data_IF_142064213852
#
_entry.id   IF_142064213852
#
_cell.length_a   1.000
_cell.length_b   1.000
_cell.length_c   1.000
_cell.angle_alpha   90.00
_cell.angle_beta   90.00
_cell.angle_gamma   90.00
#
_symmetry.space_group_name_H-M   'P 1'
#
loop_
_entity.id
_entity.type
_entity.pdbx_description
1 polymer ?
#
# COMPACT_ATOMS: atom_id res chain seq x y z
N UNK A 1 -6.91 -5.50 8.85
CA UNK A 1 -6.05 -6.33 8.99
C UNK A 1 -4.50 -5.83 9.42
N UNK A 2 -3.77 -4.74 7.78
CA UNK A 2 -2.99 -4.46 8.38
C UNK A 2 -2.72 -3.38 9.65
N UNK A 3 -3.15 -2.72 10.45
CA UNK A 3 -3.38 -1.93 11.33
C UNK A 3 -3.80 -2.60 12.39
N UNK A 4 -4.21 -3.42 12.58
CA UNK A 4 -4.48 -4.69 13.82
C UNK A 4 -5.63 -4.28 14.36
N UNK A 5 -6.70 -3.45 13.75
CA UNK A 5 -7.70 -3.01 13.96
C UNK A 5 -8.70 -4.42 14.37
N UNK A 6 -8.64 -5.15 12.93
CA UNK A 6 -9.07 -6.59 12.61
C UNK A 6 -8.29 -7.49 12.66
N UNK A 7 -8.78 -8.72 12.94
CA UNK A 7 -7.98 -9.89 13.13
C UNK A 7 -8.60 -10.85 12.21
N UNK A 8 -7.52 -12.09 12.09
CA UNK A 8 -8.34 -13.45 11.59
C UNK A 8 -8.88 -14.15 12.07
N UNK A 9 -10.09 -13.77 13.21
CA UNK A 9 -10.85 -14.62 14.16
C UNK A 9 -12.56 -14.05 14.13
N UNK A 10 -12.97 -15.04 13.72
CA UNK A 10 -14.59 -15.15 13.54
C UNK A 10 -15.27 -16.15 13.77
N UNK A 11 -16.46 -16.36 14.21
CA UNK A 11 -17.60 -17.39 15.16
C UNK A 11 -18.47 -17.72 13.72
N UNK A 12 -18.94 -18.60 12.68
CA UNK A 12 -19.93 -19.61 12.07
C UNK A 12 -20.83 -19.85 12.74
N UNK A 13 -21.79 -19.94 12.99
CA UNK A 13 -23.14 -20.52 13.56
C UNK A 13 -23.89 -21.04 12.39
N UNK A 14 -23.58 -22.56 12.51
CA UNK A 14 -24.58 -23.26 11.98
C UNK A 14 -26.08 -23.68 12.54
N UNK A 15 -27.23 -22.99 12.18
CA UNK A 15 -28.44 -23.03 12.73
C UNK A 15 -28.55 -24.95 11.88
N UNK A 16 -29.46 -25.58 12.37
CA UNK A 16 -29.87 -26.09 12.28
C UNK A 16 -31.84 -26.30 12.32
N UNK A 17 -32.22 -26.52 11.29
CA UNK A 17 -34.03 -26.07 11.03
C UNK A 17 -34.70 -27.02 12.38
N UNK A 18 -34.91 -26.43 13.47
CA UNK A 18 -35.99 -27.23 14.53
C UNK A 18 -35.18 -28.06 15.51
N UNK A 19 -33.71 -27.66 14.87
CA UNK A 19 -32.56 -28.34 15.67
C UNK A 19 -31.53 -27.20 16.59
N UNK A 20 -30.14 -27.69 16.77
CA UNK A 20 -29.29 -26.58 17.69
C UNK A 20 -28.58 -26.22 16.79
N UNK A 21 -27.61 -25.14 17.63
CA UNK A 21 -27.05 -24.48 16.85
C UNK A 21 -24.85 -24.89 17.37
N UNK A 22 -24.79 -25.06 16.19
CA UNK A 22 -23.62 -25.08 16.50
C UNK A 22 -22.05 -24.22 16.05
N UNK A 23 -21.67 -23.87 17.13
CA UNK A 23 -20.68 -22.53 16.85
C UNK A 23 -19.56 -23.09 16.36
N UNK A 24 -18.60 -22.89 15.31
CA UNK A 24 -17.86 -23.25 14.68
C UNK A 24 -16.69 -21.54 14.90
N UNK A 25 -15.56 -21.87 15.49
CA UNK A 25 -14.62 -20.77 15.82
C UNK A 25 -13.46 -20.93 14.77
N UNK A 26 -13.28 -19.93 13.48
CA UNK A 26 -12.17 -20.16 13.01
C UNK A 26 -11.06 -18.93 13.37
N UNK A 27 -9.40 -19.02 13.40
CA UNK A 27 -8.50 -18.39 13.79
C UNK A 27 -7.51 -18.43 12.86
N UNK A 28 -7.05 -17.50 12.63
CA UNK A 28 -5.55 -17.18 11.93
C UNK A 28 -4.28 -16.02 12.29
N UNK A 29 -3.15 -16.14 11.83
CA UNK A 29 -2.22 -14.83 11.44
C UNK A 29 -2.10 -14.63 9.84
N UNK A 30 -2.23 -12.99 10.24
CA UNK A 30 -1.99 -12.49 9.03
C UNK A 30 -0.67 -11.95 8.99
N UNK A 31 -0.31 -11.81 7.91
CA UNK A 31 0.93 -11.30 7.69
C UNK A 31 0.78 -10.10 7.05
N UNK A 32 1.80 -8.41 7.62
CA UNK A 32 1.18 -7.18 7.11
C UNK A 32 2.32 -7.52 5.60
N UNK A 33 0.92 -6.14 5.24
CA UNK A 33 1.82 -6.13 3.69
C UNK A 33 1.76 -4.54 3.57
N UNK A 34 2.95 -4.03 2.48
CA UNK A 34 2.85 -2.66 2.45
C UNK A 34 2.03 -2.01 1.36
N UNK A 35 0.74 -3.26 0.97
CA UNK A 35 -0.20 -3.22 -0.03
C UNK A 35 -1.09 -2.69 0.97
N UNK A 36 -2.00 -1.78 0.77
CA UNK A 36 -2.60 -1.08 1.70
C UNK A 36 -2.16 -0.62 3.48
N UNK A 37 -0.83 0.03 2.96
CA UNK A 37 -0.61 0.97 4.26
C UNK A 37 -0.56 2.21 3.52
N UNK A 38 -0.71 2.89 4.59
CA UNK A 38 -0.79 4.28 4.30
C UNK A 38 0.98 5.10 3.53
N UNK A 39 1.00 5.85 2.67
CA UNK A 39 2.54 6.23 1.92
C UNK A 39 3.09 6.87 3.21
N UNK A 40 2.29 7.73 4.10
CA UNK A 40 3.07 8.50 5.43
C UNK A 40 3.72 7.45 6.21
N UNK A 41 3.33 6.45 6.17
CA UNK A 41 3.74 5.46 7.25
C UNK A 41 4.96 4.77 6.66
N UNK A 42 4.63 4.22 5.41
CA UNK A 42 5.78 3.74 4.31
C UNK A 42 7.16 4.24 4.27
N UNK A 43 6.57 5.97 3.68
CA UNK A 43 7.69 6.82 3.98
C UNK A 43 9.01 6.56 5.28
N UNK A 44 8.50 6.54 6.82
CA UNK A 44 8.87 6.54 7.52
C UNK A 44 9.56 4.97 7.99
N UNK A 45 9.42 4.16 6.85
CA UNK A 45 10.23 2.58 7.18
C UNK A 45 11.38 2.62 5.73
N UNK A 46 12.27 2.32 6.59
CA UNK A 46 13.54 2.35 5.60
C UNK A 46 13.99 0.60 4.91
N UNK A 47 13.33 -0.45 6.19
CA UNK A 47 13.24 -1.83 6.00
C UNK A 47 11.94 -2.32 5.51
N UNK A 48 12.03 -3.62 4.81
CA UNK A 48 10.40 -3.96 4.73
C UNK A 48 9.76 -4.37 5.52
N UNK A 49 8.59 -4.22 5.27
CA UNK A 49 7.70 -4.00 5.89
C UNK A 49 7.44 -5.28 7.48
N UNK A 50 7.79 -6.54 6.96
CA UNK A 50 7.57 -7.67 7.38
C UNK A 50 9.37 -7.51 8.57
N UNK A 51 9.80 -7.18 8.01
CA UNK A 51 11.00 -6.65 9.37
C UNK A 51 10.77 -5.53 10.40
N UNK A 52 9.69 -4.66 10.71
CA UNK A 52 9.09 -3.98 11.02
C UNK A 52 8.45 -4.82 12.40
N UNK A 53 9.01 -4.48 13.43
CA UNK A 53 7.83 -4.75 14.99
C UNK A 53 6.02 -4.53 13.95
N UNK A 54 5.30 -5.16 14.81
CA UNK A 54 3.91 -4.53 14.24
C UNK A 54 3.42 -3.26 15.09
N UNK A 55 3.92 -3.66 16.39
CA UNK A 55 3.71 -2.21 17.65
C UNK A 55 4.02 -1.00 17.04
N UNK A 56 5.19 -0.84 16.48
CA UNK A 56 5.92 -0.09 15.49
C UNK A 56 5.17 0.54 14.24
N UNK A 57 4.44 -0.34 13.09
CA UNK A 57 3.21 0.03 12.47
C UNK A 57 2.32 0.26 12.87
N UNK A 58 1.48 -0.19 13.67
CA UNK A 58 0.31 0.07 14.62
C UNK A 58 0.65 2.35 15.29
N UNK A 59 1.82 1.84 15.85
CA UNK A 59 2.14 3.88 16.02
C UNK A 59 2.29 4.31 14.69
N UNK A 60 2.72 4.26 14.20
CA UNK A 60 3.13 4.80 12.46
C UNK A 60 1.56 5.20 11.96
N UNK A 61 0.94 4.55 11.43
CA UNK A 61 -0.44 4.54 11.08
C UNK A 61 -1.10 5.37 12.14
N UNK A 62 -1.40 5.32 13.30
CA UNK A 62 -1.82 6.04 14.24
C UNK A 62 -1.07 7.09 14.32
N UNK A 63 0.31 7.76 14.37
CA UNK A 63 0.74 8.59 14.11
C UNK A 63 0.75 9.90 13.34
N UNK A 64 -0.29 9.51 12.48
CA UNK A 64 -0.63 10.43 11.55
C UNK A 64 -1.73 11.47 12.25
N UNK A 65 -2.24 11.53 13.47
CA UNK A 65 -3.32 12.11 14.21
C UNK A 65 -2.18 13.15 15.09
N UNK A 66 -1.00 13.57 15.05
CA UNK A 66 0.22 13.89 15.95
C UNK A 66 1.33 14.18 15.45
N UNK A 67 0.76 15.42 15.23
CA UNK A 67 2.04 16.69 14.42
C UNK A 67 3.31 16.89 15.73
N UNK A 68 4.05 15.70 15.74
CA UNK A 68 5.37 15.89 16.43
C UNK A 68 6.36 16.98 15.54
N UNK A 69 6.91 17.44 16.47
CA UNK A 69 8.26 18.61 16.31
C UNK A 69 9.32 17.86 15.83
N UNK A 70 9.76 17.73 14.24
CA UNK A 70 11.12 17.51 14.14
C UNK A 70 12.19 17.94 14.72
N UNK A 71 13.15 16.81 15.44
CA UNK A 71 14.40 17.09 15.69
C UNK A 71 15.45 16.55 14.65
N UNK A 72 15.40 17.78 14.40
CA UNK A 72 16.96 18.43 13.04
C UNK A 72 17.95 17.15 12.47
N UNK A 73 18.24 16.46 13.74
CA UNK A 73 20.01 16.05 13.66
C UNK A 73 19.60 14.52 13.59
N UNK A 74 18.47 13.58 13.06
CA UNK A 74 19.17 11.98 13.60
C UNK A 74 18.36 11.30 11.91
N UNK A 75 19.14 10.41 11.48
CA UNK A 75 18.63 9.42 10.36
C UNK A 75 17.27 8.83 10.07
N UNK A 76 16.37 9.83 10.77
CA UNK A 76 15.07 9.79 10.90
C UNK A 76 14.03 10.44 10.27
N UNK A 77 14.75 10.95 9.20
CA UNK A 77 13.68 11.93 8.31
C UNK A 77 13.35 10.87 7.08
N UNK A 78 11.89 11.38 6.73
CA UNK A 78 11.26 10.02 6.07
C UNK A 78 11.68 10.69 4.65
N UNK A 79 11.56 9.29 3.94
CA UNK A 79 11.74 9.00 2.43
C UNK A 79 10.80 10.09 2.07
N UNK A 80 11.07 10.74 0.81
CA UNK A 80 10.30 11.76 -0.33
C UNK A 80 9.34 10.70 -0.83
N UNK A 81 9.41 9.27 -1.29
CA UNK A 81 8.59 8.60 -1.62
C UNK A 81 9.13 7.28 -0.92
N UNK A 82 7.51 6.34 -0.99
CA UNK A 82 8.06 4.76 -0.60
C UNK A 82 9.09 4.06 -1.36
N UNK A 83 10.02 3.32 -0.90
CA UNK A 83 10.88 2.06 -1.61
C UNK A 83 10.11 1.81 -2.57
N UNK A 84 8.73 0.81 -2.21
CA UNK A 84 8.08 0.15 -2.56
C UNK A 84 7.48 0.51 -4.14
N UNK A 85 6.93 1.63 -4.06
CA UNK A 85 6.35 2.74 -5.64
C UNK A 85 7.83 2.96 -6.12
N UNK A 86 8.86 3.24 -5.42
CA UNK A 86 9.96 3.69 -6.28
C UNK A 86 10.75 2.45 -6.83
N UNK A 87 10.67 1.26 -6.29
CA UNK A 87 10.91 -0.19 -6.76
C UNK A 87 10.48 -0.77 -8.59
N UNK A 88 9.04 -0.33 -8.42
CA UNK A 88 7.90 -0.92 -9.45
C UNK A 88 8.21 0.22 -10.50
N UNK A 89 7.97 1.58 -9.83
CA UNK A 89 8.09 2.52 -11.01
C UNK A 89 9.30 2.41 -11.97
N UNK A 90 10.81 2.05 -11.12
CA UNK A 90 12.08 2.01 -11.54
C UNK A 90 12.32 0.59 -12.68
N UNK A 91 11.86 -0.32 -11.85
CA UNK A 91 11.64 -1.26 -12.89
C UNK A 91 11.23 -1.06 -14.35
N UNK A 92 9.74 -0.90 -14.18
CA UNK A 92 9.12 -0.34 -15.31
C UNK A 92 9.80 0.96 -16.22
N UNK A 93 10.26 1.45 -15.82
CA UNK A 93 11.28 2.63 -16.52
C UNK A 93 12.51 2.18 -17.06
N UNK A 94 12.99 1.31 -16.18
CA UNK A 94 14.07 0.52 -17.03
C UNK A 94 13.68 -0.82 -17.90
N UNK A 95 12.68 -1.35 -17.74
CA UNK A 95 12.21 -3.06 -18.72
C UNK A 95 11.35 -2.76 -19.40
N UNK A 96 9.99 -1.76 -19.58
CA UNK A 96 9.13 -1.89 -19.84
C UNK A 96 8.73 -0.52 -20.78
N UNK A 97 9.42 0.65 -20.94
CA UNK A 97 9.17 1.58 -21.80
C UNK A 97 9.05 1.53 -23.43
N UNK A 98 9.24 -0.04 -23.77
CA UNK A 98 8.93 -0.71 -24.88
C UNK A 98 7.97 -1.77 -24.95
N UNK A 99 7.27 -2.32 -23.90
CA UNK A 99 6.24 -3.14 -23.77
C UNK A 99 4.88 -2.76 -24.40
N UNK A 100 4.58 -3.49 -25.51
CA UNK A 100 3.51 -3.51 -26.01
C UNK A 100 2.23 -3.32 -25.13
N UNK A 101 1.02 -3.05 -25.44
CA UNK A 101 -0.36 -2.75 -24.21
C UNK A 101 0.07 -2.83 -23.00
N UNK A 102 1.13 -2.21 -22.36
CA UNK A 102 1.88 -1.85 -20.84
C UNK A 102 0.64 -1.09 -20.46
N UNK A 103 -0.08 -1.65 -19.16
CA UNK A 103 -1.14 -1.00 -18.68
C UNK A 103 -2.44 -1.27 -18.87
N UNK A 104 -2.48 -2.35 -20.70
CA UNK A 104 -3.63 -2.80 -20.82
C UNK A 104 -3.91 -4.76 -20.43
N UNK A 105 -2.79 -4.94 -20.50
CA UNK A 105 -2.46 -6.65 -20.31
C UNK A 105 -2.41 -7.15 -19.05
N UNK A 106 -3.30 -7.59 -18.18
CA UNK A 106 -3.02 -8.34 -17.18
C UNK A 106 -2.34 -9.14 -16.91
N UNK A 107 -1.41 -8.67 -15.55
CA UNK A 107 -0.29 -9.58 -15.42
C UNK A 107 -0.91 -11.17 -14.72
N UNK A 108 0.00 -11.93 -13.68
CA UNK A 108 -0.63 -12.89 -13.92
C UNK A 108 -0.59 -13.38 -12.15
N UNK A 109 -1.78 -13.99 -11.84
CA UNK A 109 -1.88 -13.75 -10.61
C UNK A 109 -0.92 -14.76 -9.71
N UNK A 110 -0.24 -15.59 -9.87
CA UNK A 110 0.90 -16.07 -9.64
C UNK A 110 2.36 -15.21 -9.23
N UNK A 111 2.50 -14.45 -10.03
CA UNK A 111 3.02 -13.35 -10.33
C UNK A 111 2.86 -12.14 -9.33
N UNK A 112 2.10 -11.55 -9.31
CA UNK A 112 1.42 -11.01 -8.63
C UNK A 112 1.75 -11.20 -6.77
N UNK A 113 1.59 -12.02 -6.22
CA UNK A 113 1.88 -12.94 -5.24
C UNK A 113 3.65 -12.96 -4.66
N UNK A 114 3.96 -13.29 -5.58
CA UNK A 114 5.45 -13.04 -5.49
C UNK A 114 6.37 -11.83 -5.68
N UNK A 115 5.36 -11.21 -6.24
CA UNK A 115 5.93 -9.22 -6.09
C UNK A 115 5.64 -8.73 -4.90
N UNK A 116 4.47 -8.99 -4.65
CA UNK A 116 4.08 -9.03 -3.21
C UNK A 116 4.24 -8.92 -2.31
N UNK A 117 4.93 -10.70 -2.01
CA UNK A 117 6.10 -11.13 -0.85
C UNK A 117 7.67 -10.58 -1.19
N UNK A 118 7.71 -10.24 -2.59
CA UNK A 118 9.04 -9.97 -2.49
C UNK A 118 9.16 -8.11 -2.12
N UNK A 119 7.95 -7.32 -1.87
CA UNK A 119 8.37 -6.32 -1.90
C UNK A 119 7.96 -6.09 0.01
N UNK A 120 7.12 -7.31 0.53
CA UNK A 120 6.76 -7.32 1.53
C UNK A 120 8.28 -7.57 3.08
N UNK A 121 8.90 -8.19 2.07
CA UNK A 121 10.36 -8.79 2.90
C UNK A 121 11.66 -8.46 2.61
N UNK A 122 11.68 -7.53 1.43
CA UNK A 122 12.96 -7.37 0.77
C UNK A 122 13.07 -6.23 -0.07
N UNK A 123 14.15 -5.64 -0.22
CA UNK A 123 14.58 -4.42 -1.00
C UNK A 123 15.34 -5.30 -2.38
N UNK A 124 14.62 -5.62 -3.15
CA UNK A 124 15.14 -6.25 -4.44
C UNK A 124 16.11 -5.17 -5.30
N UNK A 125 17.13 -5.91 -6.05
CA UNK A 125 17.85 -5.27 -7.27
C UNK A 125 17.02 -4.99 -8.14
N UNK A 126 15.96 -6.62 -8.37
CA UNK A 126 14.88 -6.91 -9.50
C UNK A 126 14.08 -7.42 -8.87
N UNK A 127 12.62 -6.76 -9.39
CA UNK A 127 11.52 -7.20 -9.13
C UNK A 127 10.78 -8.71 -9.90
N UNK A 128 10.76 -9.57 -9.23
CA UNK A 128 10.26 -10.49 -9.93
C UNK A 128 9.31 -10.51 -10.82
N UNK A 129 8.61 -11.74 -11.97
CA UNK A 129 7.59 -11.56 -12.74
C UNK A 129 7.69 -10.68 -13.75
N UNK A 130 7.00 -11.04 -14.88
CA UNK A 130 6.96 -10.32 -16.32
C UNK A 130 6.61 -8.62 -16.12
N UNK A 131 6.73 -7.67 -17.22
CA UNK A 131 6.60 -6.07 -17.13
C UNK A 131 4.65 -6.08 -16.84
N UNK A 132 4.12 -6.43 -17.26
CA UNK A 132 2.60 -6.91 -17.12
C UNK A 132 2.30 -6.72 -15.68
N UNK A 133 2.53 -7.60 -15.31
CA UNK A 133 2.62 -8.19 -13.68
C UNK A 133 2.76 -7.32 -12.90
N UNK A 134 4.45 -6.44 -13.21
CA UNK A 134 4.98 -4.85 -12.40
C UNK A 134 3.82 -3.89 -12.39
N UNK A 135 3.41 -3.95 -13.87
CA UNK A 135 2.53 -2.65 -13.97
C UNK A 135 1.12 -2.99 -13.22
N UNK A 136 0.73 -4.16 -13.27
CA UNK A 136 -0.68 -4.30 -12.79
C UNK A 136 -0.27 -4.48 -11.12
N UNK A 137 0.97 -4.93 -10.40
CA UNK A 137 1.17 -4.83 -9.26
C UNK A 137 1.01 -3.42 -8.78
N UNK A 138 1.87 -2.14 -9.61
CA UNK A 138 1.52 -0.80 -9.64
C UNK A 138 0.22 -0.13 -9.19
N UNK A 139 -1.11 -0.66 -9.88
CA UNK A 139 -2.06 0.02 -10.14
C UNK A 139 -2.83 -0.55 -8.74
N UNK A 140 -2.93 -2.18 -8.49
CA UNK A 140 -3.37 -2.64 -7.10
C UNK A 140 -2.59 -1.93 -5.94
N UNK A 141 -1.31 -1.70 -5.74
CA UNK A 141 -0.97 -0.46 -4.66
C UNK A 141 -1.67 0.49 -4.61
N UNK A 142 -1.68 1.48 -5.95
CA UNK A 142 -2.47 2.46 -5.81
C UNK A 142 -3.99 2.40 -5.32
N UNK A 143 -4.83 1.42 -5.85
CA UNK A 143 -5.87 1.19 -5.34
C UNK A 143 -6.13 0.79 -3.95
N UNK A 144 -5.34 0.41 -3.39
CA UNK A 144 -5.10 -0.56 -2.29
C UNK A 144 -4.74 0.86 -1.24
N UNK A 145 -4.75 2.01 -1.30
CA UNK A 145 -3.80 3.24 -0.41
C UNK A 145 -5.47 3.44 0.55
N UNK A 146 -4.73 3.28 1.30
CA UNK A 146 -6.16 4.06 2.66
C UNK A 146 -6.16 5.36 2.79
N UNK A 147 -5.45 6.57 2.48
CA UNK A 147 -5.76 7.55 1.59
C UNK A 147 -4.98 7.39 -0.17
N UNK A 148 -5.62 7.92 -1.01
CA UNK A 148 -5.48 8.18 -1.95
C UNK A 148 -3.85 9.24 -2.55
N UNK A 149 -3.45 8.91 -3.55
CA UNK A 149 -2.17 9.78 -3.82
C UNK A 149 -2.57 11.28 -3.40
N UNK A 150 -3.90 11.38 -4.17
CA UNK A 150 -4.65 13.23 -4.32
C UNK A 150 -5.53 12.66 -3.37
N UNK A 151 -5.46 13.46 -1.89
CA UNK A 151 -6.40 13.15 -0.39
C UNK A 151 -7.82 13.17 -0.90
N UNK A 152 -8.45 12.85 -0.17
CA UNK A 152 -10.10 12.93 0.03
C UNK A 152 -10.40 14.52 -0.69
N UNK A 153 -9.61 15.27 0.67
CA UNK A 153 -10.00 16.67 0.68
C UNK A 153 -9.98 17.32 -0.08
N UNK A 154 -8.92 17.10 -1.27
CA UNK A 154 -8.88 17.68 -2.37
C UNK A 154 -9.36 17.56 -3.83
N UNK A 155 -9.82 16.47 -3.64
CA UNK A 155 -10.77 15.53 -4.43
C UNK A 155 -11.73 16.55 -5.39
N UNK A 156 -12.53 17.23 -5.30
CA UNK A 156 -13.50 18.53 -5.79
C UNK A 156 -12.91 19.26 -5.87
N UNK A 157 -11.94 19.94 -5.73
CA UNK A 157 -10.84 21.13 -5.82
C UNK A 157 -10.19 20.63 -6.94
N UNK A 158 -9.43 19.11 -7.15
CA UNK A 158 -9.15 18.80 -8.72
C UNK A 158 -10.27 18.99 -9.63
N UNK A 159 -11.51 18.79 -9.41
CA UNK A 159 -12.52 18.67 -10.72
C UNK A 159 -13.00 20.07 -10.99
N UNK A 160 -13.10 20.91 -10.42
CA UNK A 160 -13.34 21.97 -10.26
C UNK A 160 -11.60 23.07 -10.84
N UNK A 161 -10.93 23.12 -10.73
CA UNK A 161 -9.65 23.30 -11.25
C UNK A 161 -9.27 22.68 -12.46
N UNK A 162 -9.54 21.52 -13.17
CA UNK A 162 -9.77 20.33 -14.15
C UNK A 162 -9.04 21.29 -15.76
N UNK A 163 -9.73 22.28 -15.85
CA UNK A 163 -9.54 23.05 -16.82
C UNK A 163 -8.46 23.83 -17.01
N UNK A 164 -7.53 24.39 -15.88
CA UNK A 164 -6.67 25.46 -15.68
C UNK A 164 -5.36 24.45 -14.85
N UNK A 165 -4.73 24.84 -16.01
CA UNK A 165 -2.94 23.71 -15.62
C UNK A 165 -2.31 24.67 -14.45
N UNK A 166 -2.44 25.77 -14.04
CA UNK A 166 -1.83 26.57 -13.17
C UNK A 166 -2.78 26.36 -12.10
N UNK A 167 -3.95 26.79 -11.89
CA UNK A 167 -4.98 25.91 -10.64
C UNK A 167 -4.36 24.65 -10.32
N UNK A 168 -4.64 23.75 -11.06
CA UNK A 168 -4.45 22.27 -10.88
C UNK A 168 -3.01 22.29 -10.41
N UNK A 169 -1.83 23.16 -10.68
CA UNK A 169 -0.45 22.56 -9.94
C UNK A 169 -0.62 23.11 -8.71
N UNK A 170 -1.35 24.40 -8.16
CA UNK A 170 -1.66 25.05 -6.69
C UNK A 170 -2.69 23.85 -6.45
N UNK A 171 -3.29 23.39 -6.62
CA UNK A 171 -3.66 22.30 -5.77
C UNK A 171 -3.18 20.85 -5.54
N UNK A 172 -1.83 20.82 -6.05
CA UNK A 172 -1.22 19.52 -5.93
C UNK A 172 -0.15 20.27 -5.03
N UNK A 173 0.54 21.65 -4.78
CA UNK A 173 1.15 21.75 -4.08
C UNK A 173 0.67 22.39 -2.48
N UNK A 174 -0.54 21.61 -2.50
CA UNK A 174 -1.17 21.81 -0.76
C UNK A 174 -1.04 20.31 -0.54
N UNK A 175 -0.57 19.12 -1.29
CA UNK A 175 -0.07 17.80 -0.76
C UNK A 175 1.09 17.69 -0.06
#
# INVERSE_FOLDING_TARGET
>A
LNSGEDKIEEILVLHLARGKDYFLTISGNYLVSCFGTSLEALCRMRQPIREVPVTKLIDLEKSLLKMMPQDEDSNDRPLHIPKEIWLLVDHLFKNACHQEDLFQTPGMQDELQDIIECLDTSIPESIPGSNHSVAEALLIFLEALPEPVICYELYQRCLDCSQDSRLCRQVISQL
#
